data_IF_978862760663
#
_entry.id   IF_978862760663
#
_cell.length_a   1.000
_cell.length_b   1.000
_cell.length_c   1.000
_cell.angle_alpha   90.00
_cell.angle_beta   90.00
_cell.angle_gamma   90.00
#
_symmetry.space_group_name_H-M   'P 1'
#
loop_
_entity.id
_entity.type
_entity.pdbx_description
1 polymer ?
#
# COMPACT_ATOMS: atom_id res chain seq x y z
N UNK A 1 4.19 -44.13 -10.28
CA UNK A 1 5.61 -42.78 -10.73
C UNK A 1 6.36 -42.89 -9.40
N UNK A 2 7.54 -44.20 -9.74
CA UNK A 2 8.42 -44.03 -8.66
C UNK A 2 9.78 -44.03 -9.06
N UNK A 3 9.92 -43.11 -10.23
CA UNK A 3 11.21 -42.90 -10.67
C UNK A 3 12.35 -41.76 -9.22
N UNK A 4 13.25 -42.26 -9.28
CA UNK A 4 14.64 -41.99 -8.50
C UNK A 4 14.90 -40.29 -8.52
N UNK A 5 14.83 -39.48 -7.86
CA UNK A 5 15.55 -38.00 -8.51
C UNK A 5 16.65 -37.77 -8.44
N UNK A 6 17.22 -37.29 -9.72
CA UNK A 6 19.24 -37.03 -8.84
C UNK A 6 19.36 -35.88 -9.44
N UNK A 7 19.42 -35.07 -8.31
CA UNK A 7 19.43 -33.79 -8.41
C UNK A 7 20.76 -33.57 -9.22
N UNK A 8 20.34 -32.46 -10.18
CA UNK A 8 21.93 -32.70 -11.54
C UNK A 8 22.64 -31.22 -11.09
N UNK A 9 22.43 -30.54 -10.32
CA UNK A 9 24.14 -29.62 -9.50
C UNK A 9 24.34 -30.35 -8.22
N UNK A 10 25.29 -30.42 -7.59
CA UNK A 10 26.03 -30.20 -6.83
C UNK A 10 26.36 -32.05 -6.18
N UNK A 11 27.40 -32.24 -6.52
CA UNK A 11 28.41 -33.48 -5.94
C UNK A 11 27.50 -34.50 -5.19
N UNK A 12 27.31 -35.49 -6.57
CA UNK A 12 26.62 -37.12 -6.24
C UNK A 12 27.43 -37.65 -5.34
N UNK A 13 27.84 -37.60 -4.16
CA UNK A 13 28.79 -38.35 -3.63
C UNK A 13 28.28 -38.70 -1.87
N UNK A 14 26.90 -38.42 -1.41
CA UNK A 14 26.27 -38.41 -0.73
C UNK A 14 24.69 -38.07 -0.43
N UNK A 15 24.32 -39.17 -1.18
CA UNK A 15 22.54 -38.85 -0.93
C UNK A 15 22.59 -40.11 -0.73
N UNK A 16 22.16 -40.25 0.81
CA UNK A 16 21.77 -41.59 2.14
C UNK A 16 20.62 -41.50 1.43
N UNK A 17 19.56 -41.34 0.81
CA UNK A 17 17.98 -41.70 0.76
C UNK A 17 17.45 -41.44 -1.00
N UNK A 18 17.14 -42.75 -1.36
CA UNK A 18 16.75 -42.42 -2.91
C UNK A 18 15.52 -41.46 -2.68
N UNK A 19 15.34 -40.30 -3.19
CA UNK A 19 14.34 -39.36 -2.91
C UNK A 19 13.78 -39.50 -4.19
N UNK A 20 12.47 -40.25 -4.36
CA UNK A 20 11.64 -40.03 -5.78
C UNK A 20 11.43 -38.59 -6.32
N UNK A 21 10.76 -38.85 -7.43
CA UNK A 21 10.53 -37.51 -8.06
C UNK A 21 8.91 -37.12 -7.63
N UNK A 22 8.06 -37.84 -7.12
CA UNK A 22 7.24 -37.28 -6.34
C UNK A 22 7.44 -36.75 -5.01
N UNK A 23 8.17 -37.32 -4.37
CA UNK A 23 8.68 -36.93 -2.68
C UNK A 23 9.53 -35.18 -3.54
N UNK A 24 10.41 -35.68 -4.19
CA UNK A 24 10.88 -33.97 -4.65
C UNK A 24 10.02 -33.16 -4.51
N UNK A 25 8.82 -33.02 -5.74
CA UNK A 25 8.13 -32.39 -6.19
C UNK A 25 7.07 -32.00 -4.87
N UNK A 26 7.47 -32.78 -4.34
CA UNK A 26 5.53 -32.45 -3.21
C UNK A 26 6.12 -31.63 -2.08
N UNK A 27 7.45 -32.11 -1.58
CA UNK A 27 8.40 -31.42 -0.56
C UNK A 27 8.81 -30.40 -0.67
N UNK A 28 10.14 -30.85 -1.55
CA UNK A 28 11.25 -29.43 -1.73
C UNK A 28 10.35 -28.53 -2.00
N UNK A 29 9.86 -28.51 -3.50
CA UNK A 29 9.10 -27.69 -3.90
C UNK A 29 7.65 -27.27 -3.48
N UNK A 30 6.58 -28.06 -3.80
CA UNK A 30 5.45 -27.54 -3.11
C UNK A 30 5.06 -27.17 -1.74
N UNK A 31 5.66 -28.01 -0.40
CA UNK A 31 4.98 -27.88 0.51
C UNK A 31 6.15 -26.61 1.06
N UNK A 32 7.65 -26.97 0.61
CA UNK A 32 8.14 -25.55 0.41
C UNK A 32 7.97 -24.27 0.19
N UNK A 33 7.19 -24.14 -1.01
CA UNK A 33 6.26 -23.11 -1.43
C UNK A 33 4.94 -22.54 -0.32
N UNK A 34 4.64 -23.12 -0.09
CA UNK A 34 2.94 -23.27 0.92
C UNK A 34 3.77 -23.01 1.99
N UNK A 35 4.99 -23.32 2.50
CA UNK A 35 5.11 -23.18 4.27
C UNK A 35 6.20 -21.36 3.90
N UNK A 36 6.61 -20.84 2.71
CA UNK A 36 7.39 -19.76 2.32
C UNK A 36 6.09 -18.71 1.94
N UNK A 37 4.80 -19.13 1.46
CA UNK A 37 3.73 -17.96 1.45
C UNK A 37 3.09 -18.10 2.49
N UNK A 38 2.94 -19.14 3.53
CA UNK A 38 2.43 -19.37 4.84
C UNK A 38 3.44 -18.33 5.73
N UNK A 39 4.83 -18.63 5.84
CA UNK A 39 5.66 -17.55 6.16
C UNK A 39 5.37 -15.77 6.17
N UNK A 40 5.20 -15.41 4.92
CA UNK A 40 5.32 -14.11 4.55
C UNK A 40 3.91 -13.41 4.31
N UNK A 41 2.75 -14.61 4.92
CA UNK A 41 1.58 -14.12 5.53
C UNK A 41 1.46 -13.61 6.62
N UNK A 42 2.17 -14.79 7.63
CA UNK A 42 1.90 -14.17 8.92
C UNK A 42 3.06 -12.91 9.16
N UNK A 43 4.10 -13.01 8.39
CA UNK A 43 5.04 -12.00 8.68
C UNK A 43 4.24 -10.44 8.40
N UNK A 44 3.13 -10.45 7.25
CA UNK A 44 3.10 -9.35 6.73
C UNK A 44 1.69 -9.22 7.76
N UNK A 45 0.17 -9.65 7.99
CA UNK A 45 -0.46 -9.91 8.99
C UNK A 45 -0.34 -10.78 10.32
N UNK A 46 0.48 -9.79 10.59
CA UNK A 46 1.15 -10.62 12.17
C UNK A 46 0.08 -9.56 13.24
N UNK A 47 -0.13 -9.89 14.60
CA UNK A 47 -1.06 -9.57 15.27
C UNK A 47 -1.04 -7.74 15.68
N UNK A 48 -0.30 -7.18 15.50
CA UNK A 48 -0.06 -5.93 15.43
C UNK A 48 -0.50 -5.38 14.37
N UNK A 49 -0.23 -5.56 12.96
CA UNK A 49 -1.33 -5.51 11.76
C UNK A 49 -3.10 -5.89 11.37
N UNK A 50 -3.01 -6.85 12.35
CA UNK A 50 -4.61 -7.29 12.49
C UNK A 50 -4.93 -6.39 12.79
N UNK A 51 -4.36 -6.02 14.54
CA UNK A 51 -4.78 -4.85 15.37
C UNK A 51 -5.26 -3.87 15.03
N UNK A 52 -3.65 -3.18 14.32
CA UNK A 52 -4.36 -2.12 12.97
C UNK A 52 -5.20 -2.18 12.67
N UNK A 53 -5.25 -2.59 11.83
CA UNK A 53 -6.39 -2.81 10.68
C UNK A 53 -7.70 -3.04 11.33
N UNK A 54 -8.22 -3.66 12.45
CA UNK A 54 -9.53 -3.64 13.02
C UNK A 54 -9.86 -2.63 13.96
N UNK A 55 -8.31 -2.12 14.35
CA UNK A 55 -8.95 -0.63 14.62
C UNK A 55 -9.03 0.44 13.93
N UNK A 56 -8.68 -0.20 12.37
CA UNK A 56 -8.53 1.05 11.33
C UNK A 56 -10.23 0.42 10.84
N UNK A 57 -10.72 -0.19 10.89
CA UNK A 57 -12.33 -0.74 10.67
C UNK A 57 -13.30 -0.15 11.64
N UNK A 58 -12.93 0.73 12.47
CA UNK A 58 -13.89 1.39 13.40
C UNK A 58 -14.33 2.88 13.10
N UNK A 59 -13.63 2.90 11.66
CA UNK A 59 -13.40 4.63 10.69
C UNK A 59 -14.42 4.24 9.90
N UNK A 60 -15.07 3.07 9.69
CA UNK A 60 -15.66 3.27 8.40
C UNK A 60 -17.28 3.88 8.65
N UNK A 61 -17.66 4.45 7.36
CA UNK A 61 -18.94 4.95 7.73
C UNK A 61 -20.03 4.27 7.72
N UNK A 62 -20.32 3.13 7.23
CA UNK A 62 -21.26 1.38 7.54
C UNK A 62 -22.61 2.04 8.79
N UNK A 63 -23.49 1.82 8.38
CA UNK A 63 -24.54 1.76 9.25
C UNK A 63 -24.46 2.81 10.05
N UNK A 64 -24.11 4.38 9.36
CA UNK A 64 -24.27 5.56 10.25
C UNK A 64 -23.11 5.88 11.54
N UNK A 65 -22.00 4.51 11.06
CA UNK A 65 -20.57 5.10 11.81
C UNK A 65 -20.93 3.97 12.87
N UNK A 66 -21.66 2.94 13.04
CA UNK A 66 -22.45 2.18 14.50
C UNK A 66 -20.91 1.37 15.06
N UNK A 67 -20.05 1.25 14.04
CA UNK A 67 -18.86 0.25 14.92
C UNK A 67 -17.83 1.81 15.54
N UNK A 68 -17.82 2.90 15.27
CA UNK A 68 -17.43 3.70 16.15
C UNK A 68 -17.33 4.13 17.35
N UNK A 69 -15.83 3.56 17.90
CA UNK A 69 -15.40 3.75 19.18
C UNK A 69 -14.11 4.71 19.26
N UNK A 70 -14.60 6.04 20.14
CA UNK A 70 -13.71 6.99 20.05
C UNK A 70 -12.39 6.53 21.04
N UNK A 71 -12.79 5.83 22.08
CA UNK A 71 -11.61 5.44 22.53
C UNK A 71 -10.59 4.07 22.17
N UNK A 72 -11.01 3.59 21.10
CA UNK A 72 -10.06 2.81 20.74
C UNK A 72 -9.33 3.45 19.35
N UNK A 73 -10.27 4.44 18.97
CA UNK A 73 -9.67 5.24 17.86
C UNK A 73 -8.75 5.89 18.66
N UNK A 74 -8.32 6.39 19.46
CA UNK A 74 -7.54 7.11 20.27
C UNK A 74 -6.27 6.17 20.28
N UNK A 75 -6.38 5.03 20.97
CA UNK A 75 -5.40 3.87 20.47
C UNK A 75 -4.80 3.98 19.57
N UNK A 76 -5.31 3.95 18.63
CA UNK A 76 -4.75 3.78 17.11
C UNK A 76 -3.48 4.98 17.21
N UNK A 77 -4.14 6.03 17.35
CA UNK A 77 -3.22 7.18 16.92
C UNK A 77 -1.58 6.97 18.44
N UNK A 78 -2.40 6.56 18.98
CA UNK A 78 -1.64 6.35 20.82
C UNK A 78 -0.19 5.64 20.36
N UNK A 79 -1.11 3.74 19.91
CA UNK A 79 -0.52 2.95 19.66
C UNK A 79 0.63 3.06 18.39
N UNK A 80 -0.01 3.61 17.03
CA UNK A 80 0.36 3.27 15.84
C UNK A 80 1.46 4.22 15.41
N UNK A 81 0.47 5.76 15.55
CA UNK A 81 0.85 7.48 14.94
C UNK A 81 1.91 7.93 16.18
N UNK A 82 2.74 7.40 17.21
CA UNK A 82 3.61 8.05 17.93
C UNK A 82 3.88 9.90 17.83
N UNK A 83 4.62 9.48 16.45
CA UNK A 83 5.18 10.54 15.60
C UNK A 83 4.74 11.63 14.54
N UNK A 84 3.40 11.32 14.76
CA UNK A 84 2.57 11.47 13.66
C UNK A 84 1.61 12.92 14.52
N UNK A 85 1.62 12.48 16.24
CA UNK A 85 0.10 13.22 16.80
C UNK A 85 1.26 13.29 18.27
N UNK A 86 1.66 14.73 18.31
CA UNK A 86 1.83 15.16 19.68
C UNK A 86 1.34 14.99 21.01
N UNK A 87 1.71 14.86 22.54
CA UNK A 87 0.35 14.69 23.56
C UNK A 87 -0.83 15.39 23.40
N UNK A 88 -0.59 17.06 23.20
CA UNK A 88 -1.77 17.62 23.28
C UNK A 88 -2.55 17.27 22.21
N UNK A 89 -2.29 17.05 20.79
CA UNK A 89 -2.88 16.17 19.61
C UNK A 89 -4.12 15.09 19.83
N UNK A 90 -3.47 14.28 20.42
CA UNK A 90 -3.85 13.12 21.47
C UNK A 90 -5.15 13.24 21.93
N UNK A 91 -5.19 14.51 22.52
CA UNK A 91 -5.84 14.44 23.45
C UNK A 91 -6.93 15.66 22.63
N UNK A 92 -6.56 16.37 22.15
CA UNK A 92 -7.91 16.98 21.30
C UNK A 92 -8.42 16.51 20.26
N UNK A 93 -7.93 15.27 19.30
CA UNK A 93 -8.15 13.62 18.94
C UNK A 93 -9.33 13.40 19.58
N UNK A 94 -9.53 12.97 20.44
CA UNK A 94 -10.69 12.43 21.61
C UNK A 94 -11.62 13.34 21.35
N UNK A 95 -11.83 14.68 21.77
CA UNK A 95 -13.06 15.75 20.76
C UNK A 95 -13.28 15.95 19.85
N UNK A 96 -12.67 16.00 19.21
CA UNK A 96 -12.96 15.99 17.28
C UNK A 96 -13.38 14.70 17.24
N UNK A 97 -12.73 13.58 17.60
CA UNK A 97 -13.90 12.05 17.58
C UNK A 97 -15.32 12.28 17.74
N UNK A 98 -15.28 12.70 19.75
CA UNK A 98 -16.98 13.04 19.93
C UNK A 98 -17.68 14.10 19.39
N UNK A 99 -16.90 15.20 19.10
CA UNK A 99 -17.85 16.42 17.83
C UNK A 99 -18.53 15.59 16.47
N UNK A 100 -17.15 14.72 15.86
CA UNK A 100 -17.98 14.08 14.49
C UNK A 100 -18.83 13.17 14.53
N UNK A 101 -18.89 12.33 15.81
CA UNK A 101 -19.87 11.46 15.69
C UNK A 101 -21.14 11.79 16.09
N UNK A 102 -21.19 12.78 17.25
CA UNK A 102 -22.25 13.71 16.91
C UNK A 102 -23.04 14.32 15.82
N UNK A 103 -22.25 14.79 15.28
CA UNK A 103 -22.57 15.73 14.09
C UNK A 103 -22.73 14.51 12.69
N UNK A 104 -22.28 13.41 12.32
CA UNK A 104 -22.40 12.44 11.21
C UNK A 104 -23.46 12.07 11.72
N UNK A 105 -24.16 11.63 12.78
CA UNK A 105 -25.46 11.09 13.24
C UNK A 105 -26.83 11.61 12.63
N UNK A 106 -26.57 13.00 12.86
CA UNK A 106 -27.58 13.79 12.26
C UNK A 106 -27.43 14.33 11.13
N UNK A 107 -26.23 14.74 10.09
CA UNK A 107 -26.46 15.29 8.82
C UNK A 107 -26.20 13.54 8.24
N UNK A 108 -27.51 13.69 7.33
CA UNK A 108 -27.78 12.81 6.28
C UNK A 108 -27.07 12.40 5.24
N UNK A 109 -26.11 13.14 4.98
CA UNK A 109 -25.15 13.10 3.90
C UNK A 109 -24.13 12.03 4.34
N UNK A 110 -23.83 12.12 5.86
CA UNK A 110 -22.56 10.57 6.29
C UNK A 110 -23.57 9.86 6.11
N UNK A 111 -24.50 9.17 6.16
CA UNK A 111 -25.28 7.91 6.22
C UNK A 111 -25.17 7.48 4.83
N UNK A 112 -25.01 8.18 3.97
CA UNK A 112 -24.62 7.69 2.51
C UNK A 112 -23.22 7.27 2.08
N UNK A 113 -22.16 7.62 2.81
CA UNK A 113 -21.09 7.19 2.88
C UNK A 113 -20.58 5.77 2.79
N UNK A 114 -20.15 5.19 1.73
CA UNK A 114 -19.50 3.78 2.02
C UNK A 114 -18.50 3.23 2.09
N UNK A 115 -17.34 4.51 2.11
CA UNK A 115 -15.84 3.91 2.61
C UNK A 115 -15.26 5.25 2.94
N UNK A 116 -14.23 4.98 3.64
CA UNK A 116 -13.21 6.13 4.08
C UNK A 116 -12.64 6.91 3.05
N UNK A 117 -13.00 6.31 2.14
CA UNK A 117 -11.91 7.60 0.91
C UNK A 117 -13.40 8.59 0.65
N UNK A 118 -14.73 7.93 0.57
CA UNK A 118 -15.42 9.23 0.18
C UNK A 118 -15.49 10.20 1.59
N UNK A 119 -15.14 9.64 2.42
CA UNK A 119 -15.43 10.58 4.44
C UNK A 119 -13.97 11.47 4.22
N UNK A 120 -13.09 11.13 3.44
CA UNK A 120 -12.00 12.32 3.56
C UNK A 120 -12.43 13.39 2.22
N UNK A 121 -12.93 13.03 0.95
CA UNK A 121 -13.47 13.67 -0.16
C UNK A 121 -14.59 14.74 0.47
N UNK A 122 -15.78 13.96 1.45
CA UNK A 122 -16.73 14.90 2.09
C UNK A 122 -16.40 16.27 3.32
N UNK A 123 -14.83 15.37 3.69
CA UNK A 123 -14.29 16.44 5.02
C UNK A 123 -13.50 17.26 4.41
N UNK A 124 -12.92 17.42 3.15
CA UNK A 124 -12.36 18.39 2.04
C UNK A 124 -13.54 19.41 1.18
N UNK A 125 -14.67 18.62 0.60
CA UNK A 125 -15.57 19.33 0.50
C UNK A 125 -16.32 20.72 1.00
N UNK A 126 -16.48 20.36 2.06
CA UNK A 126 -17.17 20.65 3.37
C UNK A 126 -16.43 21.56 4.45
N UNK A 127 -15.31 21.66 3.60
CA UNK A 127 -13.98 22.77 4.56
C UNK A 127 -14.41 21.78 6.14
N UNK A 128 -14.67 21.17 6.52
CA UNK A 128 -14.44 20.31 7.69
C UNK A 128 -13.34 19.99 8.14
N UNK A 129 -12.57 19.43 6.81
CA UNK A 129 -11.08 18.76 7.22
C UNK A 129 -10.23 19.89 8.04
N UNK A 130 -10.35 21.26 8.33
CA UNK A 130 -9.99 22.27 8.75
C UNK A 130 -10.53 22.19 10.33
N UNK A 131 -11.94 22.03 10.09
CA UNK A 131 -12.20 21.82 11.90
C UNK A 131 -11.72 20.38 12.50
N UNK A 132 -12.00 19.44 11.86
CA UNK A 132 -11.66 17.86 12.11
C UNK A 132 -10.26 17.69 11.70
N UNK A 133 -9.35 18.52 11.91
CA UNK A 133 -8.06 18.26 10.83
C UNK A 133 -7.30 16.63 11.60
N UNK A 134 -7.16 16.46 13.17
CA UNK A 134 -6.62 15.53 13.39
C UNK A 134 -7.36 14.37 13.09
N UNK A 135 -8.57 14.51 12.99
CA UNK A 135 -9.87 13.26 12.11
C UNK A 135 -9.19 12.75 10.51
N UNK A 136 -8.90 14.00 10.29
CA UNK A 136 -8.75 13.95 8.95
C UNK A 136 -6.87 13.70 8.29
N UNK A 137 -6.01 14.01 9.11
CA UNK A 137 -4.77 13.45 9.48
C UNK A 137 -4.88 12.08 9.69
N UNK A 138 -5.38 11.74 10.72
CA UNK A 138 -5.93 9.87 10.70
C UNK A 138 -6.19 9.55 10.01
N UNK A 139 -7.25 9.77 9.24
CA UNK A 139 -7.75 9.54 8.13
C UNK A 139 -6.54 9.00 6.85
N UNK A 140 -6.46 10.38 6.33
CA UNK A 140 -5.06 9.89 5.39
C UNK A 140 -4.08 8.80 6.20
N UNK A 141 -3.61 9.24 7.19
CA UNK A 141 -2.27 8.06 7.58
C UNK A 141 -2.87 6.64 7.04
N UNK A 142 -4.07 6.48 7.53
CA UNK A 142 -4.75 4.87 7.13
C UNK A 142 -4.45 4.57 5.91
N UNK A 143 -5.64 5.67 4.59
CA UNK A 143 -5.71 5.47 3.52
C UNK A 143 -4.07 5.43 2.74
N UNK A 144 -3.20 5.87 3.40
CA UNK A 144 -1.92 5.83 3.09
C UNK A 144 -1.03 4.03 3.26
N UNK A 145 -1.88 3.48 4.27
CA UNK A 145 -0.92 1.99 4.78
C UNK A 145 -1.26 1.18 3.39
N UNK A 146 -0.20 0.71 2.93
CA UNK A 146 0.33 -0.52 1.59
C UNK A 146 -0.74 -1.64 2.39
N UNK A 147 -2.04 -2.18 2.35
CA UNK A 147 -2.53 -3.05 3.04
C UNK A 147 -2.48 -3.89 1.62
N UNK A 148 -2.97 -3.36 0.52
CA UNK A 148 -2.80 -4.34 -0.63
C UNK A 148 -1.51 -4.27 -1.78
N UNK A 149 -1.45 -5.70 -2.69
CA UNK A 149 -0.13 -5.60 -3.59
C UNK A 149 -0.97 -4.99 -4.49
N UNK A 150 -1.70 -4.13 -4.78
CA UNK A 150 -2.20 -4.17 -5.58
C UNK A 150 -1.31 -2.96 -6.61
N UNK A 151 -0.11 -2.19 -6.27
CA UNK A 151 0.24 -1.15 -6.93
C UNK A 151 1.84 -1.90 -7.16
N UNK A 152 2.60 -2.96 -6.05
CA UNK A 152 3.61 -3.85 -6.75
C UNK A 152 3.36 -4.52 -8.01
N UNK A 153 2.01 -5.63 -7.57
CA UNK A 153 1.17 -6.20 -8.95
C UNK A 153 1.15 -5.01 -10.48
N UNK A 154 0.76 -3.93 -10.09
CA UNK A 154 0.77 -2.91 -11.06
C UNK A 154 2.01 -2.64 -11.41
N UNK A 155 3.20 -2.45 -10.80
CA UNK A 155 4.23 -2.12 -11.28
C UNK A 155 5.18 -3.22 -12.31
N UNK A 156 4.77 -4.05 -11.01
CA UNK A 156 5.32 -5.93 -11.79
C UNK A 156 4.58 -6.06 -13.46
N UNK A 157 3.58 -5.69 -13.89
CA UNK A 157 2.82 -5.79 -14.80
C UNK A 157 3.21 -4.89 -15.81
N UNK A 158 2.92 -3.36 -15.52
CA UNK A 158 3.54 -2.23 -16.33
C UNK A 158 5.37 -2.74 -16.57
N UNK A 159 6.44 -3.21 -15.63
CA UNK A 159 7.59 -3.74 -16.23
C UNK A 159 7.72 -5.18 -17.11
N UNK A 160 6.65 -5.73 -17.19
CA UNK A 160 6.51 -7.05 -17.84
C UNK A 160 6.32 -6.40 -19.42
N UNK A 161 5.11 -5.55 -19.17
CA UNK A 161 4.67 -5.11 -20.62
C UNK A 161 6.15 -4.11 -21.41
N UNK A 162 6.62 -3.17 -20.38
CA UNK A 162 8.14 -2.82 -21.29
C UNK A 162 9.35 -3.47 -21.47
N UNK A 163 9.52 -4.51 -20.88
CA UNK A 163 10.97 -5.05 -21.08
C UNK A 163 9.98 -6.31 -22.34
N UNK A 164 9.27 -6.80 -21.97
CA UNK A 164 8.45 -7.51 -23.27
C UNK A 164 8.65 -7.16 -24.78
N UNK A 165 7.74 -5.42 -24.86
CA UNK A 165 7.76 -5.07 -25.86
C UNK A 165 8.84 -3.90 -26.22
N UNK A 166 9.90 -3.97 -26.10
CA UNK A 166 10.72 -3.11 -26.01
C UNK A 166 12.24 -4.19 -25.96
N UNK A 167 12.18 -5.23 -25.50
CA UNK A 167 13.01 -6.53 -25.90
C UNK A 167 14.75 -6.40 -26.02
N UNK A 168 14.49 -5.38 -24.87
CA UNK A 168 15.75 -4.64 -24.42
C UNK A 168 16.87 -4.72 -23.21
N UNK A 169 18.08 -4.75 -23.66
CA UNK A 169 18.69 -4.36 -22.19
C UNK A 169 19.09 -3.46 -21.95
N UNK A 170 17.84 -2.79 -21.06
CA UNK A 170 17.54 -1.41 -20.39
C UNK A 170 18.58 -1.46 -19.48
N UNK A 171 19.12 -0.41 -19.25
CA UNK A 171 19.81 -0.21 -17.34
C UNK A 171 18.77 0.29 -16.59
N UNK A 172 18.70 0.02 -15.47
CA UNK A 172 18.16 0.44 -14.09
C UNK A 172 17.42 1.18 -14.01
N UNK A 173 18.15 2.35 -14.13
CA UNK A 173 17.81 3.84 -14.19
C UNK A 173 16.63 4.47 -15.05
N UNK A 174 16.73 3.98 -16.14
CA UNK A 174 16.22 4.27 -17.68
C UNK A 174 14.95 3.56 -17.28
N UNK A 175 14.77 2.04 -16.80
CA UNK A 175 13.72 1.51 -16.45
C UNK A 175 12.74 2.30 -15.86
N UNK A 176 13.90 2.11 -14.61
CA UNK A 176 12.37 3.16 -13.51
C UNK A 176 12.29 4.17 -13.70
N UNK A 177 12.99 5.21 -14.45
CA UNK A 177 12.36 6.44 -14.71
C UNK A 177 10.63 6.37 -16.07
N UNK A 178 10.77 4.97 -17.13
CA UNK A 178 10.11 4.83 -17.59
C UNK A 178 8.83 4.27 -17.31
N UNK A 179 9.36 3.32 -15.95
CA UNK A 179 8.40 2.94 -15.30
C UNK A 179 7.12 3.74 -14.29
N UNK A 180 7.54 4.71 -14.05
CA UNK A 180 7.09 6.19 -13.27
C UNK A 180 6.42 6.98 -14.11
N UNK A 181 5.98 7.03 -15.45
CA UNK A 181 5.96 7.66 -16.41
C UNK A 181 4.42 6.98 -16.96
N UNK A 182 4.93 5.46 -17.17
CA UNK A 182 3.67 4.18 -17.00
C UNK A 182 2.49 3.99 -16.26
N UNK A 183 3.00 4.08 -15.03
CA UNK A 183 2.65 3.44 -14.11
C UNK A 183 1.12 5.08 -13.77
N UNK A 184 1.63 6.26 -13.88
CA UNK A 184 1.18 7.41 -13.68
C UNK A 184 0.87 8.28 -14.84
N UNK A 185 0.40 7.37 -15.84
CA UNK A 185 -0.03 7.81 -17.45
C UNK A 185 -0.99 8.74 -17.63
N UNK A 186 -2.28 8.19 -16.16
CA UNK A 186 -3.24 8.87 -15.91
C UNK A 186 -3.00 11.09 -15.58
N UNK A 187 -1.61 10.96 -15.04
CA UNK A 187 -1.10 12.13 -14.72
C UNK A 187 -0.03 12.88 -15.49
N UNK A 188 0.04 11.96 -16.39
CA UNK A 188 1.48 11.90 -17.03
C UNK A 188 0.83 12.96 -18.65
N UNK A 189 -0.81 12.61 -18.87
CA UNK A 189 -1.11 13.08 -20.10
C UNK A 189 -1.59 14.40 -19.34
N UNK A 190 -1.90 15.25 -18.10
CA UNK A 190 -2.29 16.31 -18.14
C UNK A 190 -1.06 17.30 -18.74
N UNK A 191 0.36 16.89 -18.64
CA UNK A 191 1.48 17.96 -18.82
C UNK A 191 1.46 17.75 -20.46
N UNK A 192 1.54 18.96 -21.24
CA UNK A 192 1.71 18.80 -22.60
C UNK A 192 3.53 18.80 -22.60
N UNK A 193 3.48 18.14 -23.59
CA UNK A 193 4.76 17.78 -24.73
C UNK A 193 5.75 19.28 -24.71
N UNK A 194 4.89 19.94 -24.87
CA UNK A 194 5.78 21.71 -25.39
C UNK A 194 5.63 22.08 -23.84
N UNK A 195 5.63 22.34 -22.91
CA UNK A 195 5.54 22.65 -21.74
C UNK A 195 6.65 21.96 -21.37
N UNK A 196 6.95 21.10 -21.28
CA UNK A 196 7.96 19.71 -20.80
C UNK A 196 9.28 20.32 -21.62
N UNK A 197 9.19 20.63 -23.29
CA UNK A 197 10.36 21.22 -23.70
C UNK A 197 10.64 22.32 -23.62
N UNK A 198 9.48 23.06 -23.01
CA UNK A 198 10.46 24.72 -22.61
C UNK A 198 10.60 24.95 -21.37
N UNK A 199 10.36 23.88 -20.52
CA UNK A 199 10.85 23.94 -19.30
C UNK A 199 12.16 23.63 -19.06
N UNK A 200 12.50 22.77 -20.07
CA UNK A 200 13.76 21.57 -20.18
C UNK A 200 15.03 22.92 -21.37
N UNK A 201 14.36 23.96 -21.85
CA UNK A 201 15.13 24.49 -22.75
C UNK A 201 15.52 25.66 -21.45
N UNK A 202 15.08 25.86 -20.40
CA UNK A 202 15.17 26.69 -19.21
C UNK A 202 16.08 26.14 -18.19
N UNK A 203 16.23 24.82 -18.44
CA UNK A 203 16.99 24.58 -17.26
C UNK A 203 18.69 24.62 -17.77
N UNK A 204 18.39 25.07 -19.69
CA UNK A 204 20.19 24.69 -20.20
C UNK A 204 21.00 25.99 -20.08
N UNK A 205 20.86 27.15 -19.27
CA UNK A 205 22.29 27.42 -18.60
C UNK A 205 23.62 26.53 -18.31
N UNK A 206 23.30 25.04 -18.77
CA UNK A 206 24.62 24.35 -18.50
C UNK A 206 25.62 24.37 -19.92
N UNK A 207 26.43 25.19 -19.26
CA UNK A 207 27.73 26.03 -20.51
C UNK A 207 28.19 24.37 -20.86
N UNK A 208 28.43 23.85 -22.20
CA UNK A 208 29.25 23.40 -22.95
C UNK A 208 30.58 24.03 -22.51
N UNK A 209 31.18 24.21 -21.30
CA UNK A 209 32.93 24.45 -22.17
C UNK A 209 32.93 23.69 -22.95
N UNK A 210 33.26 23.83 -24.22
CA UNK A 210 34.31 23.56 -25.29
C UNK A 210 35.87 23.49 -24.23
#
# INVERSE_FOLDING_TARGET
MNASYIARRGRARHQQDQVTMNHFYRVEIFLATIDKQLQELNRRFNDKALELLSLSSLLEPKDGFKSFDVGKICTLAEKYYPMDFTDQERFNLRYQLQHFICEAKIDPNFKNLSNLQEVCEYLSQTEKSNVYYLFDRLIRLILTLPVSTTTTERAFSAMKIMKTRLRNKMEDEFLADSLVIYIERKLAKTYSIKSIIDDFKLLKERRALL
#
